data_IF_038019955346
#
_entry.id   IF_038019955346
#
_cell.length_a   1.000
_cell.length_b   1.000
_cell.length_c   1.000
_cell.angle_alpha   90.00
_cell.angle_beta   90.00
_cell.angle_gamma   90.00
#
_symmetry.space_group_name_H-M   'P 1'
#
loop_
_entity.id
_entity.type
_entity.pdbx_description
1 polymer ?
#
# COMPACT_ATOMS: atom_id res chain seq x y z
N UNK A 1 15.96 16.32 12.71
CA UNK A 1 14.89 16.06 13.65
C UNK A 1 14.03 14.77 12.83
N UNK A 2 14.47 13.69 14.12
CA UNK A 2 14.02 12.37 13.90
C UNK A 2 12.79 12.51 15.09
N UNK A 3 11.29 12.14 13.97
CA UNK A 3 10.61 12.07 14.84
C UNK A 3 9.77 10.48 14.57
N UNK A 4 8.67 9.62 15.73
CA UNK A 4 8.86 8.39 16.00
C UNK A 4 7.92 8.67 16.34
N UNK A 5 6.51 7.56 15.94
CA UNK A 5 5.41 7.41 16.09
C UNK A 5 5.27 6.16 16.95
N UNK A 6 5.45 5.75 17.94
CA UNK A 6 5.20 4.09 18.28
C UNK A 6 4.08 3.97 18.60
N UNK A 7 3.51 3.63 18.23
CA UNK A 7 2.09 2.39 17.93
C UNK A 7 2.25 1.28 18.03
N UNK A 8 1.04 0.47 17.89
CA UNK A 8 0.83 -0.98 18.31
C UNK A 8 -0.54 -1.18 17.42
N UNK A 9 -0.67 -2.86 16.67
CA UNK A 9 -2.10 -2.52 16.26
C UNK A 9 -2.91 -3.04 16.71
N UNK A 10 -3.11 -3.35 18.23
CA UNK A 10 -4.41 -3.12 19.12
C UNK A 10 -4.78 -1.93 19.98
N UNK A 11 -4.29 -0.90 19.26
CA UNK A 11 -4.23 0.65 20.08
C UNK A 11 -5.06 1.48 18.72
N UNK A 12 -6.85 1.81 19.28
CA UNK A 12 -7.76 2.24 18.42
C UNK A 12 -7.64 3.41 18.18
N UNK A 13 -6.94 4.21 19.03
CA UNK A 13 -6.69 5.66 18.35
C UNK A 13 -5.11 5.82 17.85
N UNK A 14 -4.23 4.98 17.84
CA UNK A 14 -3.13 4.93 17.04
C UNK A 14 -2.70 5.49 15.81
N UNK A 15 -4.25 5.00 14.65
CA UNK A 15 -4.80 5.57 13.39
C UNK A 15 -4.85 7.34 13.35
N UNK A 16 -5.52 7.61 14.52
CA UNK A 16 -5.87 9.19 15.08
C UNK A 16 -4.57 9.66 14.83
N UNK A 17 -3.38 9.51 15.70
CA UNK A 17 -2.25 9.94 16.08
C UNK A 17 -1.56 9.71 15.00
N UNK A 18 -1.77 8.78 14.04
CA UNK A 18 -0.50 8.33 12.68
C UNK A 18 -1.59 9.28 11.58
N UNK A 19 -2.74 9.86 11.38
CA UNK A 19 -3.72 10.62 10.59
C UNK A 19 -2.57 12.35 10.77
N UNK A 20 -2.37 12.40 12.56
CA UNK A 20 -1.95 13.76 12.37
C UNK A 20 -0.78 13.84 12.05
N UNK A 21 0.35 13.14 12.51
CA UNK A 21 1.19 12.77 12.44
C UNK A 21 1.90 13.15 10.79
N UNK A 22 1.46 12.56 10.09
CA UNK A 22 1.48 12.15 8.64
C UNK A 22 1.37 13.45 7.80
N UNK A 23 -0.42 13.83 8.16
CA UNK A 23 -0.41 15.47 7.68
C UNK A 23 1.07 16.45 7.92
N UNK A 24 1.50 16.79 9.26
CA UNK A 24 2.38 17.07 9.52
C UNK A 24 3.50 17.10 9.09
N UNK A 25 4.19 15.51 8.50
CA UNK A 25 5.24 15.39 7.94
C UNK A 25 4.94 15.68 6.46
N UNK A 26 3.99 15.93 5.51
CA UNK A 26 3.79 16.41 4.56
C UNK A 26 4.16 17.96 4.62
N UNK A 27 3.51 18.71 5.20
CA UNK A 27 3.95 19.75 5.52
C UNK A 27 5.45 20.37 5.76
N UNK A 28 6.12 19.54 6.61
CA UNK A 28 7.23 19.95 7.11
C UNK A 28 8.39 19.44 7.10
N UNK A 29 9.25 19.72 7.44
CA UNK A 29 11.17 18.53 6.54
C UNK A 29 11.55 17.98 7.82
N UNK A 30 10.89 16.89 8.20
CA UNK A 30 11.57 16.05 9.08
C UNK A 30 11.38 14.52 8.54
N UNK A 31 12.40 13.84 9.44
CA UNK A 31 12.21 12.02 9.10
C UNK A 31 11.49 11.49 9.79
N UNK A 32 10.45 11.30 9.50
CA UNK A 32 9.01 10.34 10.21
C UNK A 32 9.43 9.03 10.08
N UNK A 33 8.98 8.56 10.69
CA UNK A 33 8.85 6.92 11.28
C UNK A 33 7.72 6.56 11.68
N UNK A 34 6.17 5.48 11.54
CA UNK A 34 5.89 4.90 12.60
C UNK A 34 6.48 3.96 13.05
N UNK A 35 6.95 3.40 13.95
CA UNK A 35 7.05 2.28 15.06
C UNK A 35 6.04 1.33 15.50
N UNK A 36 6.13 0.03 15.05
CA UNK A 36 5.16 -1.07 15.83
C UNK A 36 6.42 -1.16 17.52
N UNK A 37 5.28 -1.14 18.35
CA UNK A 37 6.33 -1.55 19.32
C UNK A 37 6.47 -3.29 19.35
N UNK A 38 5.54 -4.06 18.46
CA UNK A 38 6.10 -4.92 18.47
C UNK A 38 7.51 -5.52 17.39
N UNK A 39 8.10 -4.93 16.84
CA UNK A 39 9.24 -5.03 16.31
C UNK A 39 9.78 -5.07 17.20
N UNK A 40 11.85 -4.96 16.89
CA UNK A 40 12.88 -5.01 17.87
C UNK A 40 13.09 -3.73 18.33
N UNK A 41 12.77 -2.39 16.60
CA UNK A 41 13.53 -1.16 17.06
C UNK A 41 12.18 -0.58 18.37
N UNK A 42 11.07 -1.24 18.33
CA UNK A 42 9.69 -0.91 18.87
C UNK A 42 10.26 -1.09 20.81
N UNK A 43 10.51 -2.03 20.81
CA UNK A 43 10.92 -2.96 22.49
C UNK A 43 11.99 -2.41 22.76
N UNK A 44 12.95 -1.77 21.47
CA UNK A 44 14.08 -1.10 22.49
C UNK A 44 13.58 -0.17 22.92
N UNK A 45 12.95 0.90 22.25
CA UNK A 45 11.90 2.27 22.27
C UNK A 45 11.70 2.42 23.59
N UNK A 46 10.46 0.96 23.70
CA UNK A 46 9.56 0.77 24.63
C UNK A 46 10.81 0.51 26.11
N UNK A 47 11.40 -0.23 26.31
CA UNK A 47 12.58 -0.31 27.65
C UNK A 47 12.90 0.77 27.38
N UNK A 48 13.79 1.65 26.57
CA UNK A 48 14.61 2.60 27.10
C UNK A 48 14.01 3.65 27.60
N UNK A 49 12.74 3.98 27.15
CA UNK A 49 11.72 5.54 27.42
C UNK A 49 10.99 4.60 28.52
N UNK A 50 10.97 3.36 29.00
CA UNK A 50 9.92 2.86 29.95
C UNK A 50 8.75 3.29 29.46
N UNK A 51 7.98 3.16 28.26
CA UNK A 51 6.37 3.62 27.79
C UNK A 51 6.14 2.38 28.06
N UNK A 52 4.67 2.80 29.00
CA UNK A 52 3.36 1.94 29.06
C UNK A 52 2.73 1.67 28.27
N UNK A 53 2.21 3.15 27.84
CA UNK A 53 1.17 3.43 26.88
C UNK A 53 1.37 3.53 25.31
N UNK A 54 0.48 3.14 24.32
CA UNK A 54 0.41 3.89 22.67
C UNK A 54 -0.44 4.64 22.60
N UNK A 55 -0.57 5.78 21.44
CA UNK A 55 0.41 6.11 21.14
C UNK A 55 1.59 6.77 21.95
N UNK A 56 2.75 7.19 21.26
CA UNK A 56 3.79 7.67 21.89
C UNK A 56 4.70 8.46 20.81
N UNK A 57 4.74 9.38 20.88
CA UNK A 57 5.61 10.31 20.22
C UNK A 57 6.84 10.43 20.75
N UNK A 58 8.19 9.95 19.90
CA UNK A 58 9.41 10.10 20.54
C UNK A 58 10.16 10.79 19.38
N UNK A 59 10.92 12.06 19.70
CA UNK A 59 11.61 13.10 19.19
C UNK A 59 12.88 13.10 19.35
N UNK A 60 14.17 12.72 18.29
CA UNK A 60 15.42 12.56 18.37
C UNK A 60 15.92 11.60 19.37
N UNK A 61 14.71 10.84 20.10
CA UNK A 61 15.26 9.80 20.68
C UNK A 61 14.82 9.96 21.79
N UNK A 62 13.89 10.99 22.75
CA UNK A 62 12.94 11.52 23.76
C UNK A 62 11.87 11.38 23.61
N UNK A 63 11.24 10.81 25.08
CA UNK A 63 9.55 10.93 24.70
C UNK A 63 9.01 12.51 24.84
N UNK A 64 8.62 12.84 23.78
CA UNK A 64 7.89 14.15 23.19
C UNK A 64 6.65 14.14 24.11
N UNK A 65 5.59 13.00 23.74
CA UNK A 65 4.65 13.19 24.01
C UNK A 65 3.62 11.86 24.15
N UNK A 66 2.02 11.76 24.76
CA UNK A 66 1.81 10.50 24.71
C UNK A 66 0.10 10.86 24.50
N UNK A 67 -0.19 9.53 23.82
CA UNK A 67 -1.60 10.03 23.34
C UNK A 67 -1.49 10.81 21.60
N UNK A 68 -2.61 11.09 21.52
CA UNK A 68 -2.97 11.98 20.05
C UNK A 68 -2.84 13.10 20.10
N UNK A 69 -2.12 13.50 19.60
CA UNK A 69 -1.64 15.32 19.55
C UNK A 69 -2.94 15.68 18.71
N UNK A 70 -2.96 17.06 18.98
CA UNK A 70 -3.58 18.09 17.98
C UNK A 70 -2.93 18.21 16.94
N UNK A 71 -3.79 18.88 15.74
CA UNK A 71 -2.81 19.72 14.66
C UNK A 71 -1.80 20.78 15.34
N UNK A 72 -2.42 21.58 16.16
CA UNK A 72 -1.53 22.49 16.45
C UNK A 72 -0.55 22.25 17.37
N UNK A 73 -0.53 21.16 18.47
CA UNK A 73 0.75 20.47 19.32
C UNK A 73 1.26 20.13 18.37
N UNK A 74 0.94 19.63 17.22
CA UNK A 74 2.07 18.60 16.79
C UNK A 74 2.85 19.62 15.61
N UNK A 75 2.37 21.03 15.24
CA UNK A 75 3.13 21.94 14.40
C UNK A 75 4.01 22.62 15.21
N UNK A 76 3.50 23.00 16.88
CA UNK A 76 4.53 23.62 18.11
C UNK A 76 5.64 22.29 18.07
N UNK A 77 5.59 21.61 17.59
CA UNK A 77 6.47 20.29 18.05
C UNK A 77 7.53 20.65 17.09
N UNK A 78 7.33 20.61 15.75
CA UNK A 78 8.03 20.73 14.68
C UNK A 78 8.45 22.13 14.36
N UNK A 79 8.35 23.13 15.13
CA UNK A 79 8.19 24.51 14.53
C UNK A 79 9.68 24.91 14.32
N UNK A 80 10.52 24.48 15.09
CA UNK A 80 12.21 24.67 14.17
C UNK A 80 12.72 24.11 12.77
N UNK A 81 11.31 23.19 12.04
CA UNK A 81 11.97 22.73 11.24
C UNK A 81 11.48 23.36 9.86
N UNK A 82 12.11 23.33 8.70
CA UNK A 82 11.83 23.76 7.63
C UNK A 82 10.68 23.36 6.46
N UNK A 83 9.49 24.07 6.46
CA UNK A 83 8.68 23.84 5.61
C UNK A 83 8.93 22.72 3.96
N UNK A 84 8.44 22.24 4.05
CA UNK A 84 8.51 21.34 3.19
C UNK A 84 8.58 21.53 1.62
N UNK A 85 9.49 21.50 0.60
CA UNK A 85 8.81 21.68 -0.92
C UNK A 85 9.10 20.50 -1.81
N UNK A 86 8.13 20.01 -1.29
CA UNK A 86 7.28 18.51 -2.07
C UNK A 86 6.52 17.60 -1.59
N UNK A 87 5.74 17.33 -2.12
CA UNK A 87 4.52 16.16 -1.71
C UNK A 87 5.28 14.68 -1.51
N UNK A 88 5.99 14.29 -0.54
CA UNK A 88 6.37 13.25 0.06
C UNK A 88 5.40 12.42 0.91
N UNK A 89 4.52 11.55 0.32
CA UNK A 89 3.47 10.92 1.63
C UNK A 89 3.90 10.01 2.43
N UNK A 90 3.80 9.96 3.90
CA UNK A 90 4.25 9.31 4.73
C UNK A 90 3.84 8.06 5.09
N UNK A 91 4.48 7.20 5.12
CA UNK A 91 3.94 5.69 5.53
C UNK A 91 3.62 5.46 6.93
N UNK A 92 2.41 5.23 6.60
CA UNK A 92 1.20 5.32 7.51
C UNK A 92 0.86 3.46 7.94
N UNK A 93 0.17 3.24 8.69
CA UNK A 93 -0.83 2.27 8.74
C UNK A 93 -1.80 1.73 8.01
N UNK A 94 -2.49 2.70 7.70
CA UNK A 94 -3.40 3.73 7.05
C UNK A 94 -2.48 3.41 5.37
N UNK A 95 -3.84 2.21 4.25
CA UNK A 95 -3.64 2.09 2.92
C UNK A 95 -3.67 3.47 2.49
N UNK A 96 -2.54 3.57 1.89
CA UNK A 96 -2.40 4.20 0.36
C UNK A 96 -3.84 4.46 -0.85
N UNK A 97 -4.59 5.43 -1.59
CA UNK A 97 -5.65 5.50 -2.03
C UNK A 97 -5.75 4.54 -2.89
N UNK A 98 -5.03 4.11 -4.15
CA UNK A 98 -4.69 3.53 -4.70
C UNK A 98 -4.52 2.00 -4.70
N UNK A 99 -3.74 1.72 -3.35
CA UNK A 99 -3.85 -0.27 -2.80
C UNK A 99 -4.53 -0.04 -2.08
N UNK A 100 -5.64 1.49 -1.72
CA UNK A 100 -7.13 0.37 -0.88
C UNK A 100 -8.15 0.30 -2.43
N UNK A 101 -7.56 1.28 -3.39
CA UNK A 101 -8.58 0.73 -4.48
C UNK A 101 -8.15 -0.57 -5.32
N UNK A 102 -7.39 -1.04 -5.12
CA UNK A 102 -6.43 -2.37 -5.85
C UNK A 102 -7.56 -3.54 -4.86
N UNK A 103 -7.37 -3.13 -3.23
CA UNK A 103 -7.89 -4.10 -2.67
C UNK A 103 -9.45 -4.58 -3.03
N UNK A 104 -9.94 -3.42 -3.18
CA UNK A 104 -11.44 -3.13 -3.12
C UNK A 104 -11.83 -3.88 -4.67
N UNK A 105 -11.06 -3.55 -5.38
CA UNK A 105 -11.06 -4.23 -7.29
C UNK A 105 -11.25 -5.66 -6.74
N UNK A 106 -10.11 -6.14 -5.75
CA UNK A 106 -9.69 -7.21 -5.80
C UNK A 106 -11.10 -7.82 -5.04
N UNK A 107 -12.25 -7.65 -4.27
CA UNK A 107 -13.18 -7.88 -3.32
C UNK A 107 -14.41 -8.28 -4.70
N UNK A 108 -14.39 -7.01 -4.98
CA UNK A 108 -15.26 -6.85 -6.60
C UNK A 108 -15.55 -7.98 -7.53
N UNK A 109 -14.22 -8.29 -7.99
CA UNK A 109 -13.89 -9.03 -8.85
C UNK A 109 -13.78 -10.87 -8.30
N UNK A 110 -13.81 -10.34 -6.90
CA UNK A 110 -13.80 -12.08 -6.47
C UNK A 110 -15.60 -12.34 -6.40
N UNK A 111 -16.49 -11.42 -6.04
CA UNK A 111 -17.66 -11.93 -6.10
C UNK A 111 -18.31 -12.22 -7.40
N UNK A 112 -17.50 -11.15 -8.40
CA UNK A 112 -17.75 -11.88 -9.88
C UNK A 112 -17.41 -13.21 -10.10
N UNK A 113 -16.16 -13.45 -9.76
CA UNK A 113 -15.79 -14.53 -10.25
C UNK A 113 -16.57 -15.75 -9.38
N UNK A 114 -16.72 -15.66 -8.47
CA UNK A 114 -17.81 -16.49 -6.99
C UNK A 114 -19.29 -16.40 -8.45
N UNK A 115 -19.73 -15.66 -8.48
CA UNK A 115 -21.20 -15.38 -8.90
C UNK A 115 -21.01 -16.51 -10.33
N UNK A 116 -20.12 -15.92 -11.38
CA UNK A 116 -19.44 -16.87 -12.68
C UNK A 116 -19.60 -18.69 -12.50
N UNK A 117 -18.44 -18.83 -11.22
CA UNK A 117 -18.48 -20.16 -11.19
C UNK A 117 -19.98 -20.89 -10.29
N UNK A 118 -20.40 -20.11 -9.73
CA UNK A 118 -21.85 -20.60 -9.90
C UNK A 118 -22.72 -20.64 -10.76
N UNK A 119 -22.51 -20.28 -11.73
CA UNK A 119 -23.35 -20.04 -12.65
C UNK A 119 -22.58 -20.88 -14.25
N UNK A 120 -21.41 -21.56 -13.62
CA UNK A 120 -20.75 -22.33 -14.37
C UNK A 120 -20.18 -23.88 -14.46
N UNK A 121 -20.29 -23.88 -12.59
CA UNK A 121 -20.02 -25.11 -12.34
C UNK A 121 -18.26 -25.62 -12.44
N UNK A 122 -17.38 -24.84 -12.96
CA UNK A 122 -16.13 -25.20 -12.66
C UNK A 122 -15.47 -24.26 -13.29
N UNK A 123 -13.66 -24.03 -12.75
CA UNK A 123 -13.02 -23.07 -13.12
C UNK A 123 -12.80 -23.46 -14.53
N UNK A 124 -12.96 -24.82 -15.13
CA UNK A 124 -12.42 -25.07 -16.57
C UNK A 124 -13.55 -25.33 -17.21
N UNK A 125 -14.09 -24.89 -18.31
CA UNK A 125 -14.87 -25.47 -19.43
C UNK A 125 -15.30 -26.83 -19.23
N UNK A 126 -16.55 -27.44 -19.53
CA UNK A 126 -16.27 -29.02 -19.82
C UNK A 126 -15.97 -29.20 -21.00
N UNK A 127 -16.70 -28.07 -22.08
CA UNK A 127 -16.59 -28.37 -23.77
C UNK A 127 -16.20 -27.13 -24.33
N UNK A 128 -15.80 -26.11 -24.03
CA UNK A 128 -15.11 -24.96 -24.50
C UNK A 128 -13.76 -24.60 -24.30
N UNK A 129 -12.75 -23.87 -25.26
CA UNK A 129 -11.22 -23.91 -25.15
C UNK A 129 -10.85 -22.79 -24.15
N UNK A 130 -11.94 -21.69 -23.92
CA UNK A 130 -11.62 -20.68 -22.95
C UNK A 130 -12.26 -21.06 -21.68
N UNK A 131 -10.97 -20.61 -20.61
CA UNK A 131 -10.84 -20.86 -19.12
C UNK A 131 -11.39 -19.34 -18.62
N UNK A 132 -12.86 -18.82 -18.93
CA UNK A 132 -13.14 -17.97 -18.18
C UNK A 132 -13.19 -17.12 -17.00
N UNK A 133 -13.79 -18.24 -16.12
CA UNK A 133 -14.09 -18.25 -14.74
C UNK A 133 -12.32 -18.04 -14.01
N UNK A 134 -11.82 -19.18 -14.25
CA UNK A 134 -9.75 -19.04 -13.84
C UNK A 134 -9.38 -17.54 -14.42
N UNK A 135 -9.47 -17.24 -15.78
CA UNK A 135 -8.97 -15.49 -15.91
C UNK A 135 -9.48 -14.62 -15.15
N UNK A 136 -11.09 -14.15 -14.88
CA UNK A 136 -11.56 -13.68 -14.08
C UNK A 136 -11.07 -13.31 -12.61
N UNK A 137 -10.81 -15.09 -12.01
CA UNK A 137 -10.20 -15.22 -10.60
C UNK A 137 -8.70 -14.47 -10.42
N UNK A 138 -8.08 -15.01 -11.66
CA UNK A 138 -6.62 -15.08 -11.60
C UNK A 138 -6.65 -13.26 -11.96
N UNK A 139 -6.80 -12.97 -12.88
CA UNK A 139 -6.48 -11.81 -13.22
C UNK A 139 -7.16 -10.73 -12.68
N UNK A 140 -8.75 -10.64 -12.28
CA UNK A 140 -9.72 -10.06 -11.73
C UNK A 140 -9.58 -9.76 -10.21
N UNK A 141 -9.17 -11.10 -9.66
CA UNK A 141 -9.21 -10.76 -7.93
C UNK A 141 -7.83 -11.16 -7.41
N UNK A 142 -6.76 -12.12 -7.95
CA UNK A 142 -5.54 -12.52 -7.54
C UNK A 142 -4.92 -11.59 -7.65
N UNK A 143 -4.21 -10.93 -8.97
CA UNK A 143 -3.57 -10.04 -9.20
C UNK A 143 -3.87 -8.32 -8.79
N UNK A 144 -4.83 -7.72 -8.64
CA UNK A 144 -5.08 -6.81 -7.59
C UNK A 144 -4.95 -6.79 -6.50
N UNK A 145 -5.18 -7.93 -5.98
CA UNK A 145 -4.75 -8.27 -4.16
C UNK A 145 -3.56 -7.93 -4.21
N UNK A 146 -2.82 -9.15 -5.09
CA UNK A 146 -1.06 -9.43 -4.70
C UNK A 146 -0.80 -7.64 -5.08
N UNK A 147 -1.06 -7.25 -5.65
CA UNK A 147 -0.39 -5.39 -6.31
C UNK A 147 -0.85 -4.81 -5.30
N UNK A 148 -1.72 -4.83 -4.54
CA UNK A 148 -2.63 -3.89 -3.52
C UNK A 148 -1.80 -4.16 -2.22
N UNK A 149 -1.41 -5.35 -1.86
CA UNK A 149 -0.36 -5.80 -1.08
C UNK A 149 0.78 -5.44 -0.71
N UNK A 150 1.30 -5.90 -2.59
CA UNK A 150 2.83 -5.70 -2.69
C UNK A 150 3.28 -4.39 -2.57
N UNK A 151 2.46 -2.92 -2.44
CA UNK A 151 2.67 -1.70 -2.58
C UNK A 151 2.81 -0.89 -1.45
N UNK A 152 1.91 -1.90 -0.57
CA UNK A 152 1.66 -2.05 0.99
C UNK A 152 2.94 -2.41 2.02
N UNK A 153 3.08 -3.63 1.75
CA UNK A 153 3.97 -4.34 2.10
C UNK A 153 5.63 -4.06 2.08
N UNK A 154 5.77 -3.73 0.73
CA UNK A 154 7.30 -3.54 0.48
C UNK A 154 7.86 -2.48 1.19
N UNK A 155 7.11 -1.12 0.87
CA UNK A 155 7.62 -0.05 1.99
C UNK A 155 7.83 -0.15 2.64
N UNK A 156 7.19 -0.63 4.31
CA UNK A 156 7.49 -1.35 4.94
C UNK A 156 8.84 -2.38 5.56
N UNK A 157 8.25 -3.08 5.01
CA UNK A 157 10.08 -3.92 4.89
C UNK A 157 11.25 -3.63 4.31
N UNK A 158 11.04 -2.88 3.21
CA UNK A 158 12.27 -2.60 2.98
C UNK A 158 12.46 -0.77 3.46
N UNK A 159 12.05 -0.84 4.39
CA UNK A 159 11.92 0.97 4.90
C UNK A 159 11.97 2.22 3.56
N UNK A 160 11.60 2.26 2.23
CA UNK A 160 11.88 2.39 1.30
C UNK A 160 10.81 3.40 0.51
N UNK A 161 10.30 4.04 0.22
CA UNK A 161 9.08 4.56 -0.56
C UNK A 161 8.96 3.80 -1.53
N UNK A 162 7.43 3.46 -1.82
CA UNK A 162 7.43 3.07 -3.37
C UNK A 162 6.83 4.32 -4.14
N UNK A 163 7.44 4.61 -5.49
CA UNK A 163 6.85 5.68 -6.51
C UNK A 163 5.23 5.40 -6.51
N UNK A 164 4.53 6.21 -5.79
CA UNK A 164 3.12 6.33 -5.66
C UNK A 164 2.66 7.64 -7.02
N UNK A 165 1.29 8.00 -7.06
CA UNK A 165 0.69 8.75 -7.81
C UNK A 165 0.13 8.70 -8.69
N UNK A 166 0.29 9.50 -9.99
CA UNK A 166 -0.46 8.88 -11.37
C UNK A 166 0.10 7.57 -11.61
N UNK A 167 1.10 7.20 -11.84
CA UNK A 167 1.66 6.18 -12.28
C UNK A 167 1.01 4.47 -11.33
N UNK A 168 0.54 4.91 -10.15
CA UNK A 168 -0.19 3.90 -9.67
C UNK A 168 -2.02 4.20 -9.95
N UNK A 169 -2.17 5.04 -10.42
CA UNK A 169 -3.27 4.90 -11.06
C UNK A 169 -3.64 4.59 -12.22
N UNK A 170 -2.96 4.54 -12.53
CA UNK A 170 -2.35 3.87 -14.60
C UNK A 170 -2.22 2.93 -14.56
N UNK A 171 -1.41 2.06 -13.79
CA UNK A 171 -1.19 0.66 -13.44
C UNK A 171 -2.83 0.02 -12.83
N UNK A 172 -3.27 0.32 -11.61
CA UNK A 172 -4.59 0.10 -11.17
C UNK A 172 -5.54 -0.13 -12.72
N UNK A 173 -5.71 1.08 -13.20
CA UNK A 173 -6.26 1.27 -14.67
C UNK A 173 -6.38 0.57 -15.40
N UNK A 174 -4.94 -0.37 -16.00
CA UNK A 174 -4.64 -1.33 -17.20
C UNK A 174 -4.90 -3.03 -16.29
N UNK A 175 -4.42 -2.84 -15.09
CA UNK A 175 -4.76 -4.48 -14.44
C UNK A 175 -6.55 -4.64 -14.33
N UNK A 176 -7.45 -3.95 -14.04
CA UNK A 176 -8.73 -3.78 -13.76
C UNK A 176 -9.65 -3.69 -15.08
N UNK A 177 -8.64 -2.94 -16.42
CA UNK A 177 -9.22 -2.92 -18.08
C UNK A 177 -8.71 -3.97 -18.11
N UNK A 178 -7.69 -4.77 -18.10
CA UNK A 178 -7.08 -6.14 -18.44
C UNK A 178 -8.02 -7.18 -18.39
N UNK A 179 -8.11 -7.17 -17.21
CA UNK A 179 -8.90 -8.45 -16.30
C UNK A 179 -10.83 -8.23 -17.27
N UNK A 180 -10.95 -6.91 -16.95
CA UNK A 180 -12.39 -6.67 -17.93
C UNK A 180 -12.84 -7.40 -19.11
N UNK A 181 -11.41 -6.84 -20.00
CA UNK A 181 -11.46 -6.73 -21.24
C UNK A 181 -11.49 -8.42 -21.72
N UNK A 182 -10.53 -9.24 -21.24
CA UNK A 182 -10.32 -10.02 -21.04
C UNK A 182 -11.64 -11.36 -20.77
N UNK A 183 -12.06 -10.88 -19.66
CA UNK A 183 -13.50 -11.62 -19.11
C UNK A 183 -14.45 -11.40 -20.65
N UNK A 184 -14.95 -10.19 -21.19
CA UNK A 184 -15.67 -9.86 -22.25
C UNK A 184 -15.46 -10.55 -23.17
N UNK A 185 -13.78 -10.21 -23.94
CA UNK A 185 -13.46 -11.33 -25.28
C UNK A 185 -13.34 -12.42 -24.70
N UNK A 186 -13.46 -13.19 -23.63
CA UNK A 186 -13.47 -14.58 -23.66
C UNK A 186 -14.82 -15.50 -24.10
N UNK A 187 -15.63 -14.30 -23.36
CA UNK A 187 -17.73 -14.60 -23.49
C UNK A 187 -18.19 -14.31 -24.61
N UNK A 188 -18.03 -13.03 -24.92
CA UNK A 188 -18.91 -12.31 -25.81
C UNK A 188 -17.94 -12.04 -27.40
N UNK A 189 -16.73 -11.53 -27.18
CA UNK A 189 -16.35 -10.99 -28.50
C UNK A 189 -15.54 -11.94 -29.20
N UNK A 190 -14.79 -12.56 -28.69
CA UNK A 190 -13.68 -13.43 -29.35
C UNK A 190 -12.61 -13.20 -28.57
N UNK A 191 -11.13 -14.47 -28.89
CA UNK A 191 -9.36 -14.60 -28.25
C UNK A 191 -9.42 -13.51 -28.27
N UNK A 192 -9.14 -12.76 -29.81
CA UNK A 192 -8.25 -11.70 -30.06
C UNK A 192 -8.70 -10.44 -28.94
N UNK A 193 -9.83 -10.12 -28.46
CA UNK A 193 -9.92 -9.05 -27.34
C UNK A 193 -9.86 -9.71 -26.25
N UNK A 194 -9.74 -10.66 -26.05
CA UNK A 194 -8.91 -11.32 -24.78
C UNK A 194 -7.76 -11.41 -24.51
N UNK A 195 -6.56 -12.00 -25.93
CA UNK A 195 -5.68 -11.63 -25.62
C UNK A 195 -5.09 -9.99 -25.45
N UNK A 196 -5.74 -8.89 -26.07
CA UNK A 196 -5.22 -7.34 -25.68
C UNK A 196 -6.40 -7.51 -24.46
N UNK A 197 -6.84 -8.02 -23.81
CA UNK A 197 -7.02 -7.73 -22.12
C UNK A 197 -5.75 -8.72 -21.75
N UNK A 198 -5.11 -9.53 -21.71
CA UNK A 198 -4.20 -9.94 -21.32
C UNK A 198 -2.62 -9.30 -21.08
N UNK A 199 -2.42 -8.60 -22.31
CA UNK A 199 -1.67 -7.51 -23.03
C UNK A 199 -1.95 -5.91 -21.83
N UNK A 200 -2.91 -5.40 -21.77
CA UNK A 200 -3.22 -4.88 -20.82
C UNK A 200 -2.67 -5.27 -19.41
N UNK A 201 -3.14 -5.78 -18.55
CA UNK A 201 -2.93 -6.70 -17.19
C UNK A 201 -1.79 -6.97 -17.46
N UNK A 202 -1.04 -7.47 -18.09
CA UNK A 202 1.07 -7.16 -18.50
C UNK A 202 1.39 -6.38 -18.14
N UNK A 203 1.24 -5.12 -19.26
CA UNK A 203 1.53 -4.14 -19.04
C UNK A 203 1.48 -3.11 -17.50
N UNK A 204 0.33 -3.65 -16.80
CA UNK A 204 -0.18 -2.85 -15.33
C UNK A 204 1.10 -3.42 -14.77
N UNK A 205 1.59 -5.38 -14.91
CA UNK A 205 1.92 -5.91 -14.18
C UNK A 205 4.02 -5.51 -14.46
N UNK A 206 3.88 -5.01 -15.69
CA UNK A 206 5.03 -4.48 -15.70
C UNK A 206 5.35 -2.99 -15.31
N UNK A 207 4.29 -1.91 -15.12
CA UNK A 207 4.91 -0.89 -14.36
C UNK A 207 4.75 -1.27 -12.65
N UNK A 208 3.84 -2.28 -12.31
CA UNK A 208 4.25 -2.38 -10.72
C UNK A 208 5.66 -2.78 -10.35
N UNK A 209 6.14 -3.52 -11.58
CA UNK A 209 7.47 -3.86 -11.40
C UNK A 209 8.37 -2.95 -11.10
N UNK A 210 8.01 -1.96 -12.33
CA UNK A 210 9.00 -0.90 -12.71
C UNK A 210 9.20 0.01 -11.30
N UNK A 211 7.77 0.35 -10.81
CA UNK A 211 7.65 1.05 -9.31
C UNK A 211 8.27 0.34 -8.51
N UNK A 212 8.16 -0.76 -8.07
CA UNK A 212 8.77 -1.72 -7.08
C UNK A 212 10.28 -1.53 -7.21
N UNK A 213 10.83 -1.96 -8.03
CA UNK A 213 12.14 -1.86 -8.45
C UNK A 213 12.94 -1.26 -7.74
N UNK A 214 12.89 0.25 -7.59
CA UNK A 214 13.64 1.10 -6.61
C UNK A 214 14.07 0.87 -5.59
N UNK A 215 12.58 0.45 -4.80
CA UNK A 215 12.54 0.18 -3.41
C UNK A 215 13.51 -1.30 -2.83
N UNK A 216 13.60 -2.35 -3.97
CA UNK A 216 14.32 -3.99 -3.70
C UNK A 216 15.57 -3.94 -3.63
N UNK A 217 16.28 -2.58 -4.14
CA UNK A 217 17.55 -2.59 -3.99
C UNK A 217 18.44 -1.70 -2.78
N UNK A 218 19.44 -2.40 -2.91
CA UNK A 218 19.93 -1.76 -1.50
C UNK A 218 20.65 -0.31 -2.14
N UNK A 219 21.04 0.50 -1.15
CA UNK A 219 21.88 1.85 -1.21
C UNK A 219 23.36 1.47 -1.61
N UNK A 220 24.14 1.74 -2.98
CA UNK A 220 25.64 1.39 -3.01
C UNK A 220 26.02 2.15 -1.32
N UNK A 221 26.72 1.69 -0.55
CA UNK A 221 27.47 1.83 0.55
C UNK A 221 28.62 2.81 0.02
N UNK A 222 28.42 4.13 0.68
CA UNK A 222 29.10 5.26 0.28
C UNK A 222 30.45 4.55 0.23
N UNK A 223 31.52 4.97 -0.79
CA UNK A 223 32.93 4.41 -1.03
C UNK A 223 33.34 4.94 0.40
N UNK A 224 34.34 4.48 1.37
CA UNK A 224 35.02 4.69 1.98
C UNK A 224 36.24 5.00 2.12
#
# INVERSE_FOLDING_TARGET
>A
MRVQLLVSQWCPSCDSAEAVWSRIAAEREFDFSVVDMGTPEGRELVQRLRLKTVPALVVDGELRGVGVQSPEEAREIVAGTPERSGHSTPVGIALAPASRAHLLSAVVWLVIAGGLLALHGGLLPPDGPWPGVLHVFLLGFITPFIAGLAEHMIPRFMERPVRAGPWSWTQWGLLNAGAAVTAIGGWVVGPALAAAGITLATAGLALLTLRLWPALWPAAAPAR
#
